data_IF_827331081994
#
_entry.id   IF_827331081994
#
_cell.length_a   1.000
_cell.length_b   1.000
_cell.length_c   1.000
_cell.angle_alpha   90.00
_cell.angle_beta   90.00
_cell.angle_gamma   90.00
#
_symmetry.space_group_name_H-M   'P 1'
#
loop_
_entity.id
_entity.type
_entity.pdbx_description
1 polymer ?
#
# COMPACT_ATOMS: atom_id res chain seq x y z
N UNK A 1 -16.45 -15.12 12.48
CA UNK A 1 -16.49 -14.79 14.23
C UNK A 1 -14.91 -14.19 14.67
N UNK A 2 -14.63 -13.26 13.68
CA UNK A 2 -13.68 -11.74 14.96
C UNK A 2 -13.74 -10.76 14.20
N UNK A 3 -14.74 -10.11 14.69
CA UNK A 3 -15.32 -8.34 13.99
C UNK A 3 -14.87 -7.66 15.18
N UNK A 4 -14.54 -8.00 15.97
CA UNK A 4 -14.44 -6.85 17.04
C UNK A 4 -12.97 -6.31 17.45
N UNK A 5 -12.74 -5.59 16.64
CA UNK A 5 -10.27 -5.08 16.96
C UNK A 5 -10.47 -3.32 16.27
N UNK A 6 -11.64 -3.10 15.87
CA UNK A 6 -11.97 -1.18 15.57
C UNK A 6 -12.64 -0.82 16.35
N UNK A 7 -11.56 0.21 16.48
CA UNK A 7 -12.11 1.27 17.80
C UNK A 7 -13.53 1.69 17.76
N UNK A 8 -13.67 1.78 18.45
CA UNK A 8 -15.65 2.26 19.01
C UNK A 8 -15.26 3.66 18.12
N UNK A 9 -16.49 4.04 17.17
CA UNK A 9 -16.57 5.02 16.25
C UNK A 9 -16.40 6.68 16.96
N UNK A 10 -16.93 6.57 18.47
CA UNK A 10 -16.78 7.63 19.39
C UNK A 10 -14.97 8.11 20.01
N UNK A 11 -14.47 7.32 19.99
CA UNK A 11 -12.76 7.22 20.20
C UNK A 11 -11.97 7.83 18.92
N UNK A 12 -12.28 6.84 18.33
CA UNK A 12 -11.93 7.40 16.57
C UNK A 12 -12.13 8.50 16.09
N UNK A 13 -13.09 9.34 16.41
CA UNK A 13 -13.99 10.72 15.78
C UNK A 13 -13.36 11.55 16.49
N UNK A 14 -13.17 11.22 18.34
CA UNK A 14 -12.62 12.40 18.82
C UNK A 14 -10.80 12.69 18.48
N UNK A 15 -10.57 11.32 18.60
CA UNK A 15 -9.17 11.69 18.13
C UNK A 15 -8.75 12.35 17.04
N UNK A 16 -9.51 11.93 15.83
CA UNK A 16 -9.20 12.84 14.75
C UNK A 16 -9.73 14.35 14.49
N UNK A 17 -11.07 14.61 15.30
CA UNK A 17 -10.93 16.08 15.08
C UNK A 17 -9.95 16.98 16.27
N UNK A 18 -9.12 15.70 16.95
CA UNK A 18 -7.92 16.73 17.59
C UNK A 18 -6.71 16.48 16.37
N UNK A 19 -6.88 15.32 15.97
CA UNK A 19 -5.68 15.45 15.07
C UNK A 19 -5.84 16.66 13.85
N UNK A 20 -6.89 16.66 13.22
CA UNK A 20 -7.48 17.57 12.27
C UNK A 20 -7.40 19.32 12.56
N UNK A 21 -7.52 19.18 13.51
CA UNK A 21 -6.65 20.64 14.38
C UNK A 21 -5.35 21.01 14.39
N UNK A 22 -4.72 20.02 13.79
CA UNK A 22 -2.80 20.33 13.46
C UNK A 22 -2.98 20.16 12.42
N UNK A 23 -2.98 21.89 11.83
CA UNK A 23 -2.62 22.08 10.32
C UNK A 23 -1.26 22.06 10.05
N UNK A 24 -0.97 21.13 8.72
CA UNK A 24 -0.21 20.60 7.53
C UNK A 24 1.21 21.62 8.34
N UNK A 25 1.78 22.12 9.12
CA UNK A 25 3.01 22.19 9.58
C UNK A 25 3.42 21.09 10.74
N UNK A 26 4.37 20.48 10.04
CA UNK A 26 5.28 20.00 11.31
C UNK A 26 5.82 21.18 11.54
N UNK A 27 5.30 21.39 12.63
CA UNK A 27 5.66 22.31 14.14
C UNK A 27 7.42 21.52 14.88
N UNK A 28 8.51 22.46 14.93
CA UNK A 28 9.23 21.70 15.73
C UNK A 28 8.53 21.62 17.33
N UNK A 29 8.25 20.33 17.97
CA UNK A 29 7.49 20.79 19.24
C UNK A 29 8.60 21.40 20.16
N UNK A 30 8.31 22.67 20.42
CA UNK A 30 8.97 23.64 21.29
C UNK A 30 8.85 22.57 22.76
N UNK A 31 9.90 22.72 23.33
CA UNK A 31 10.31 22.04 24.99
C UNK A 31 9.28 22.69 25.43
N UNK A 32 7.72 22.07 26.25
CA UNK A 32 7.18 22.17 27.38
C UNK A 32 7.27 20.93 27.85
N UNK A 33 8.09 20.54 28.98
CA UNK A 33 8.43 19.30 29.41
C UNK A 33 7.33 19.15 30.03
N UNK A 34 7.13 17.48 29.81
CA UNK A 34 6.19 16.30 29.93
C UNK A 34 6.95 15.57 29.39
N UNK A 35 8.22 14.99 30.43
CA UNK A 35 8.57 13.23 30.44
C UNK A 35 7.61 12.48 29.99
N UNK A 36 7.55 12.16 28.68
CA UNK A 36 7.10 10.72 28.56
C UNK A 36 7.82 9.26 28.79
N UNK A 37 7.07 8.48 30.00
CA UNK A 37 7.86 7.45 29.95
C UNK A 37 7.36 6.14 28.70
N UNK A 38 8.28 5.29 28.87
CA UNK A 38 8.16 4.10 27.71
C UNK A 38 6.93 3.02 28.48
N UNK A 39 6.03 2.93 27.73
CA UNK A 39 4.70 2.30 28.24
C UNK A 39 5.01 0.60 28.50
N UNK A 40 6.24 0.31 27.71
CA UNK A 40 6.69 -1.32 28.15
C UNK A 40 7.55 -1.44 29.12
N UNK A 41 8.69 -0.84 29.83
CA UNK A 41 9.98 -0.68 30.47
C UNK A 41 9.32 0.81 31.52
N UNK A 42 8.77 1.60 31.38
CA UNK A 42 8.68 2.64 32.77
C UNK A 42 9.87 3.60 32.52
N UNK A 43 11.17 3.58 31.70
CA UNK A 43 11.46 4.13 31.75
C UNK A 43 11.64 5.82 31.06
N UNK A 44 11.61 6.78 31.04
CA UNK A 44 12.19 8.23 30.41
C UNK A 44 12.54 8.23 28.93
N UNK A 45 11.74 9.20 27.79
CA UNK A 45 12.03 9.42 27.00
C UNK A 45 12.45 10.65 26.72
N UNK A 46 13.43 10.53 25.64
CA UNK A 46 14.11 12.05 25.51
C UNK A 46 13.43 13.21 24.29
N UNK A 47 12.77 11.69 23.29
CA UNK A 47 12.40 12.22 21.72
C UNK A 47 11.49 10.85 21.16
N UNK A 48 10.13 11.34 20.77
CA UNK A 48 9.54 10.58 20.24
C UNK A 48 10.19 10.41 18.10
N UNK A 49 11.13 10.16 17.93
CA UNK A 49 11.18 10.52 16.61
C UNK A 49 9.87 10.77 15.74
N UNK A 50 9.45 11.49 15.35
CA UNK A 50 8.62 11.56 14.26
C UNK A 50 7.61 10.93 13.99
N UNK A 51 7.54 9.54 13.79
CA UNK A 51 6.82 8.49 13.27
C UNK A 51 5.68 8.24 14.57
N UNK A 52 5.83 9.20 15.58
CA UNK A 52 4.80 7.73 16.59
C UNK A 52 3.35 8.86 16.52
N UNK A 53 2.40 9.08 16.05
CA UNK A 53 0.73 9.11 15.86
C UNK A 53 0.41 7.89 16.91
N UNK A 54 0.50 8.19 18.21
CA UNK A 54 -0.29 6.69 19.07
C UNK A 54 -1.82 6.76 19.18
N UNK A 55 -2.21 6.05 17.61
CA UNK A 55 -3.42 6.00 18.26
C UNK A 55 -3.31 4.20 18.47
N UNK A 56 -3.70 4.22 19.94
CA UNK A 56 -3.56 2.83 20.53
C UNK A 56 -3.23 1.73 19.99
N UNK A 57 -3.21 1.39 19.35
CA UNK A 57 -2.91 0.39 18.73
C UNK A 57 -1.35 -0.74 18.69
N UNK A 58 -1.30 -1.72 18.95
CA UNK A 58 -0.42 -2.10 19.32
C UNK A 58 0.73 -2.60 18.07
N UNK A 59 0.74 -1.68 16.84
CA UNK A 59 1.34 -2.33 15.88
C UNK A 59 2.63 -1.13 15.09
N UNK A 60 2.59 0.09 16.27
CA UNK A 60 3.63 0.87 15.90
C UNK A 60 5.02 0.59 16.24
N UNK A 61 5.41 -0.17 15.81
CA UNK A 61 6.94 -0.23 15.77
C UNK A 61 7.42 1.03 15.90
N UNK A 62 7.07 1.60 16.73
CA UNK A 62 7.63 2.73 16.81
C UNK A 62 8.64 2.84 17.58
N UNK A 63 10.07 2.56 17.45
CA UNK A 63 11.67 2.37 17.91
C UNK A 63 11.49 3.27 19.01
N UNK A 64 11.03 3.40 20.04
CA UNK A 64 11.21 4.44 21.80
C UNK A 64 12.64 3.90 21.54
N UNK A 65 13.55 5.42 21.59
CA UNK A 65 15.09 5.70 21.99
C UNK A 65 14.64 6.62 23.35
N UNK A 66 15.42 5.56 24.19
CA UNK A 66 15.67 6.46 25.79
C UNK A 66 16.36 7.49 26.03
N UNK A 67 15.96 8.57 27.18
CA UNK A 67 17.05 8.96 27.26
C UNK A 67 18.66 9.01 27.18
N UNK A 68 19.34 8.04 26.83
CA UNK A 68 20.35 7.62 27.07
C UNK A 68 20.74 6.70 25.52
N UNK A 69 20.07 7.03 24.34
CA UNK A 69 19.82 6.80 23.59
C UNK A 69 20.24 5.24 23.05
N UNK A 70 19.87 4.21 24.24
CA UNK A 70 19.29 3.13 23.79
C UNK A 70 17.89 2.83 23.29
N UNK A 71 18.09 1.91 22.51
CA UNK A 71 16.52 1.70 22.04
C UNK A 71 16.32 0.64 22.83
N UNK A 72 14.99 0.81 22.87
CA UNK A 72 14.06 -0.28 23.72
C UNK A 72 13.71 -1.22 22.90
N UNK A 73 14.81 -1.99 22.91
CA UNK A 73 14.37 -3.63 22.19
C UNK A 73 13.55 -4.22 22.99
N UNK A 74 12.03 -4.45 22.79
CA UNK A 74 11.33 -5.46 23.64
C UNK A 74 11.45 -6.43 23.43
N UNK A 75 11.75 -7.73 24.30
CA UNK A 75 12.25 -8.93 24.29
C UNK A 75 10.91 -9.81 24.02
N UNK A 76 9.70 -8.91 23.53
CA UNK A 76 8.54 -9.98 23.00
C UNK A 76 8.86 -10.14 22.00
N UNK A 77 8.80 -11.45 21.27
CA UNK A 77 8.63 -11.64 19.85
C UNK A 77 7.86 -11.15 18.87
N UNK A 78 8.09 -10.30 18.22
CA UNK A 78 7.34 -9.31 17.11
C UNK A 78 6.05 -10.11 16.47
N UNK A 79 5.22 -8.80 16.77
CA UNK A 79 3.43 -9.64 16.53
C UNK A 79 4.06 -10.31 15.02
N UNK A 80 2.92 -11.06 15.18
CA UNK A 80 2.61 -11.74 13.70
C UNK A 80 1.90 -10.84 13.16
N UNK A 81 2.46 -10.70 11.78
CA UNK A 81 1.59 -9.52 11.03
C UNK A 81 0.41 -9.90 11.08
N UNK A 82 -0.71 -9.32 10.76
CA UNK A 82 -1.85 -9.69 10.81
C UNK A 82 -2.94 -9.56 9.42
N UNK A 83 -4.25 -10.30 9.39
CA UNK A 83 -4.78 -9.99 7.87
C UNK A 83 -5.58 -8.87 8.61
N UNK A 84 -6.51 -8.04 7.40
CA UNK A 84 -7.12 -6.76 7.46
C UNK A 84 -6.83 -5.92 7.95
N UNK A 85 -5.14 -5.69 8.03
CA UNK A 85 -4.67 -4.69 8.81
C UNK A 85 -3.67 -3.89 7.34
N UNK A 86 -3.43 -2.42 7.51
CA UNK A 86 -2.08 -1.53 6.48
C UNK A 86 -1.42 -1.61 7.52
N UNK A 87 -0.65 -1.77 7.58
CA UNK A 87 0.91 -0.87 8.43
C UNK A 87 1.71 0.29 7.70
N UNK A 88 1.53 1.16 8.70
CA UNK A 88 2.62 2.06 8.48
C UNK A 88 4.19 1.97 8.28
N UNK A 89 5.03 1.48 7.43
CA UNK A 89 6.14 1.02 7.62
C UNK A 89 6.39 1.30 6.04
N UNK A 90 7.94 0.50 5.90
CA UNK A 90 8.54 0.18 4.76
C UNK A 90 7.88 -1.03 4.34
N UNK A 91 8.38 -1.25 3.28
CA UNK A 91 7.50 -2.40 2.30
C UNK A 91 8.74 -4.04 3.27
N UNK A 92 9.52 -3.91 2.92
CA UNK A 92 10.58 -4.88 2.74
C UNK A 92 10.78 -5.11 4.31
N UNK A 93 10.59 -3.97 5.31
CA UNK A 93 10.55 -4.16 6.57
C UNK A 93 9.47 -5.03 7.22
N UNK A 94 8.64 -4.56 6.87
CA UNK A 94 7.21 -5.34 7.25
C UNK A 94 7.11 -6.82 6.32
N UNK A 95 7.40 -7.00 5.43
CA UNK A 95 7.59 -8.58 4.70
C UNK A 95 8.55 -9.52 5.42
N UNK A 96 9.46 -8.75 5.54
CA UNK A 96 10.74 -10.12 6.56
C UNK A 96 9.88 -10.78 7.81
N UNK A 97 8.87 -9.91 8.48
CA UNK A 97 8.22 -10.52 9.56
C UNK A 97 6.93 -11.05 9.12
N UNK A 98 6.67 -11.50 8.15
CA UNK A 98 5.79 -12.54 6.66
C UNK A 98 6.26 -13.65 6.95
N UNK A 99 5.53 -14.37 7.32
CA UNK A 99 5.94 -15.93 6.87
C UNK A 99 5.82 -16.17 5.69
N UNK A 100 6.87 -17.31 4.92
CA UNK A 100 6.73 -18.02 3.43
C UNK A 100 5.49 -18.67 3.74
N UNK A 101 5.26 -17.95 1.74
CA UNK A 101 3.91 -18.94 1.70
C UNK A 101 2.95 -18.33 2.63
N UNK A 102 2.42 -17.15 2.97
CA UNK A 102 1.58 -16.76 3.80
C UNK A 102 -0.02 -15.98 3.01
N UNK A 103 0.72 -15.42 1.52
CA UNK A 103 -0.44 -14.58 0.85
C UNK A 103 -0.72 -15.89 -0.29
N UNK A 104 -1.91 -15.68 -0.76
CA UNK A 104 -2.83 -16.14 -1.83
C UNK A 104 -2.92 -15.50 -2.98
N UNK A 105 -2.74 -14.25 -3.04
CA UNK A 105 -2.66 -13.20 -4.14
C UNK A 105 -1.81 -11.60 -3.99
N UNK A 106 -0.98 -11.57 -4.84
CA UNK A 106 -0.33 -10.23 -4.96
C UNK A 106 -1.15 -9.84 -5.99
N UNK A 107 -1.29 -7.71 -5.54
CA UNK A 107 -1.71 -7.00 -6.58
C UNK A 107 -0.82 -5.82 -5.81
N UNK A 108 -0.28 -5.20 -6.62
CA UNK A 108 0.70 -4.08 -6.22
C UNK A 108 1.22 -3.05 -7.03
N UNK A 109 1.31 -1.80 -7.05
CA UNK A 109 1.89 -0.60 -7.52
C UNK A 109 3.00 -0.07 -7.60
N UNK A 110 4.24 -0.74 -7.23
CA UNK A 110 5.64 -0.27 -7.17
C UNK A 110 6.05 1.18 -7.74
N UNK A 111 7.52 2.00 -7.46
CA UNK A 111 7.72 3.30 -8.47
C UNK A 111 8.18 2.19 -9.87
N UNK A 112 7.49 3.17 -10.65
CA UNK A 112 8.10 2.67 -11.87
C UNK A 112 9.45 3.22 -12.33
N UNK A 113 9.95 3.74 -11.24
CA UNK A 113 11.55 3.72 -11.93
C UNK A 113 11.76 5.05 -13.49
N UNK A 114 10.57 6.03 -12.85
CA UNK A 114 10.71 6.91 -13.92
C UNK A 114 10.92 8.11 -13.75
N UNK A 115 11.44 8.40 -12.76
CA UNK A 115 11.74 9.72 -12.17
C UNK A 115 10.77 10.61 -12.41
N UNK A 116 9.38 9.94 -12.61
CA UNK A 116 8.24 11.05 -12.47
C UNK A 116 8.26 12.42 -11.15
N UNK A 117 7.70 13.70 -12.13
CA UNK A 117 8.09 14.52 -11.22
C UNK A 117 6.64 15.35 -12.55
N UNK A 118 5.62 15.65 -11.35
CA UNK A 118 4.27 16.33 -12.09
C UNK A 118 4.97 18.01 -12.77
N UNK A 119 5.47 18.92 -13.29
CA UNK A 119 5.77 19.82 -14.12
C UNK A 119 4.85 20.71 -14.73
N UNK A 120 3.84 19.77 -14.90
CA UNK A 120 2.90 20.71 -15.67
C UNK A 120 1.65 21.56 -14.89
N UNK A 121 1.24 21.50 -13.63
CA UNK A 121 0.94 21.96 -12.47
C UNK A 121 1.03 23.47 -12.19
N UNK A 122 0.15 24.38 -12.14
CA UNK A 122 0.36 26.07 -11.83
C UNK A 122 1.41 25.98 -10.45
N UNK A 123 -0.19 25.15 -9.23
CA UNK A 123 0.40 25.26 -7.85
C UNK A 123 1.51 24.42 -7.78
N UNK A 124 2.42 24.53 -7.76
CA UNK A 124 3.93 23.93 -7.19
C UNK A 124 3.63 23.41 -5.61
N UNK A 125 2.76 23.84 -4.98
CA UNK A 125 2.68 23.87 -3.40
C UNK A 125 1.56 22.38 -3.43
N UNK A 126 0.87 21.68 -4.28
CA UNK A 126 -0.07 21.15 -4.60
C UNK A 126 0.93 19.65 -4.48
N UNK A 127 -0.04 18.99 -3.37
CA UNK A 127 0.62 17.44 -2.69
C UNK A 127 0.95 16.53 -4.01
N UNK A 128 0.42 16.81 -4.60
CA UNK A 128 0.73 15.56 -6.11
C UNK A 128 2.08 16.06 -6.93
N UNK A 129 2.58 16.89 -6.55
CA UNK A 129 3.95 17.85 -7.04
C UNK A 129 4.65 17.08 -6.23
N UNK A 130 5.01 16.21 -5.41
CA UNK A 130 6.29 15.94 -4.55
C UNK A 130 6.37 14.32 -5.21
N UNK A 131 7.97 14.00 -5.71
CA UNK A 131 8.06 12.80 -6.39
C UNK A 131 8.09 12.14 -5.52
N UNK A 132 7.86 10.65 -6.19
CA UNK A 132 7.17 9.47 -5.39
C UNK A 132 8.35 8.94 -5.38
N UNK A 133 8.51 8.50 -3.29
CA UNK A 133 9.38 7.59 -3.10
C UNK A 133 9.61 6.77 -3.24
N UNK A 134 11.02 6.66 -3.60
CA UNK A 134 11.99 5.33 -3.99
C UNK A 134 11.40 5.32 -5.69
N UNK A 135 11.27 6.11 -6.51
CA UNK A 135 10.91 6.23 -8.04
C UNK A 135 12.50 5.89 -8.91
N UNK A 136 13.52 5.79 -8.17
CA UNK A 136 14.58 6.26 -8.72
C UNK A 136 15.90 5.11 -8.37
N UNK A 137 15.09 3.69 -7.32
CA UNK A 137 15.84 2.70 -6.61
C UNK A 137 15.50 1.58 -7.10
N UNK A 138 16.42 0.87 -8.22
CA UNK A 138 16.05 -0.58 -8.90
C UNK A 138 16.17 -1.42 -8.07
N UNK A 139 17.28 -1.39 -7.05
CA UNK A 139 17.60 -2.30 -5.77
C UNK A 139 16.02 -2.25 -5.06
N UNK A 140 15.81 -1.81 -4.56
CA UNK A 140 14.56 -2.11 -3.80
C UNK A 140 13.40 -2.61 -4.97
N UNK A 141 13.54 -2.43 -5.93
CA UNK A 141 12.33 -3.50 -6.90
C UNK A 141 12.82 -4.92 -6.80
N UNK A 142 13.88 -4.99 -7.04
CA UNK A 142 14.14 -6.41 -7.09
C UNK A 142 14.42 -7.06 -5.96
N UNK A 143 14.83 -6.33 -4.54
CA UNK A 143 14.21 -6.84 -3.42
C UNK A 143 12.97 -7.35 -3.07
N UNK A 144 11.96 -6.25 -3.20
CA UNK A 144 10.77 -6.21 -3.13
C UNK A 144 9.84 -7.59 -3.89
N UNK A 145 10.36 -7.71 -5.22
CA UNK A 145 9.76 -8.99 -6.02
C UNK A 145 10.45 -10.55 -5.26
N UNK A 146 11.59 -10.19 -4.96
CA UNK A 146 12.27 -11.63 -4.01
C UNK A 146 11.21 -11.75 -3.32
N UNK A 147 11.12 -11.16 -2.05
CA UNK A 147 10.00 -10.88 -0.97
C UNK A 147 8.48 -11.14 -1.29
N UNK A 148 7.81 -10.45 -2.06
CA UNK A 148 6.99 -11.40 -3.18
C UNK A 148 7.28 -13.11 -3.47
N UNK A 149 8.24 -13.29 -3.85
CA UNK A 149 8.03 -14.69 -4.26
C UNK A 149 8.35 -16.02 -3.33
N UNK A 150 8.68 -14.84 -2.12
CA UNK A 150 8.91 -15.62 -0.67
C UNK A 150 7.39 -16.21 0.28
N UNK A 151 6.66 -14.75 0.13
CA UNK A 151 5.82 -14.40 1.12
C UNK A 151 4.40 -15.51 0.51
N UNK A 152 4.64 -15.68 -1.50
CA UNK A 152 3.44 -15.26 -2.25
C UNK A 152 3.41 -17.61 -2.47
N UNK A 153 2.04 -17.92 -1.69
CA UNK A 153 1.83 -19.78 -1.98
C UNK A 153 2.41 -20.38 -3.50
N UNK A 154 2.74 -21.37 -3.05
CA UNK A 154 2.84 -22.19 -4.70
C UNK A 154 1.68 -21.60 -5.15
N UNK A 155 2.10 -22.04 -6.76
CA UNK A 155 0.68 -22.08 -7.87
C UNK A 155 -0.65 -20.96 -7.32
N UNK A 156 0.01 -19.55 -7.10
CA UNK A 156 -0.22 -18.42 -7.02
C UNK A 156 -0.12 -17.54 -8.25
N UNK A 157 -0.40 -16.45 -8.21
CA UNK A 157 -0.22 -15.33 -9.01
C UNK A 157 0.33 -14.13 -7.84
N UNK A 158 0.92 -13.05 -9.31
CA UNK A 158 1.20 -11.42 -8.86
C UNK A 158 0.95 -10.80 -9.48
N UNK A 159 0.03 -10.01 -9.83
CA UNK A 159 -0.62 -8.74 -10.98
C UNK A 159 0.58 -7.39 -10.11
N UNK A 160 1.63 -7.31 -11.15
CA UNK A 160 2.45 -5.94 -10.87
C UNK A 160 2.10 -4.85 -11.98
N UNK A 161 1.95 -3.99 -11.27
CA UNK A 161 1.84 -2.58 -12.53
C UNK A 161 3.27 -2.29 -12.88
N UNK A 162 3.52 -2.02 -14.09
CA UNK A 162 4.47 -0.75 -14.15
C UNK A 162 4.39 -0.04 -15.40
N UNK A 163 5.39 0.96 -15.61
CA UNK A 163 5.13 1.87 -16.64
C UNK A 163 5.91 0.86 -18.34
N UNK A 164 5.22 1.02 -19.38
CA UNK A 164 5.78 0.50 -20.69
C UNK A 164 7.41 0.81 -21.17
N UNK A 165 7.72 1.91 -20.41
CA UNK A 165 9.14 2.49 -20.33
C UNK A 165 9.98 1.52 -19.98
N UNK A 166 9.69 0.89 -18.56
CA UNK A 166 10.28 0.25 -17.78
C UNK A 166 9.84 -1.27 -17.61
N UNK A 167 8.95 -1.53 -18.11
CA UNK A 167 8.57 -3.22 -18.14
C UNK A 167 9.42 -4.01 -18.26
N UNK A 168 10.58 -4.01 -19.50
CA UNK A 168 11.84 -5.22 -19.03
C UNK A 168 12.62 -5.43 -18.11
N UNK A 169 12.57 -4.21 -17.37
CA UNK A 169 13.06 -4.23 -16.41
C UNK A 169 12.94 -4.81 -15.48
N UNK A 170 11.28 -4.59 -14.87
CA UNK A 170 10.07 -5.24 -14.09
C UNK A 170 10.51 -6.84 -14.88
N UNK A 171 10.08 -7.48 -15.83
CA UNK A 171 10.21 -9.03 -16.46
C UNK A 171 11.38 -9.31 -16.00
N UNK A 172 12.82 -8.47 -16.03
CA UNK A 172 14.12 -9.18 -15.35
C UNK A 172 14.14 -9.42 -13.96
N UNK A 173 13.50 -8.11 -13.11
CA UNK A 173 13.51 -8.63 -12.03
C UNK A 173 12.84 -9.67 -11.57
N UNK A 174 11.65 -10.30 -11.81
CA UNK A 174 10.65 -11.40 -11.65
C UNK A 174 11.46 -12.38 -12.11
N UNK A 175 11.94 -12.12 -13.15
CA UNK A 175 13.14 -13.62 -13.75
C UNK A 175 13.65 -13.82 -13.28
N UNK A 176 14.56 -12.96 -12.29
CA UNK A 176 15.35 -13.12 -10.93
C UNK A 176 14.86 -13.91 -10.01
N UNK A 177 13.60 -13.48 -9.36
CA UNK A 177 12.88 -14.20 -8.57
C UNK A 177 12.21 -15.40 -8.51
N UNK A 178 12.62 -16.23 -10.04
CA UNK A 178 12.21 -17.43 -10.05
C UNK A 178 10.46 -17.13 -10.40
N UNK A 179 10.18 -15.85 -10.69
CA UNK A 179 8.44 -15.75 -11.04
C UNK A 179 8.59 -16.49 -12.57
N UNK A 180 7.51 -16.65 -13.46
CA UNK A 180 6.99 -17.18 -14.94
C UNK A 180 6.31 -15.96 -15.03
N UNK A 181 7.09 -14.87 -16.10
CA UNK A 181 6.25 -14.06 -16.29
C UNK A 181 4.95 -14.53 -17.61
N UNK A 182 3.79 -14.54 -17.52
CA UNK A 182 2.89 -14.76 -18.51
C UNK A 182 2.65 -14.08 -19.23
N UNK A 183 1.57 -12.92 -18.65
CA UNK A 183 1.29 -11.83 -19.52
C UNK A 183 2.06 -10.34 -19.24
N UNK A 184 1.91 -9.71 -20.22
CA UNK A 184 2.03 -7.86 -20.07
C UNK A 184 0.40 -7.51 -20.25
N UNK A 185 -0.39 -7.27 -19.68
CA UNK A 185 -2.03 -7.03 -19.88
C UNK A 185 -1.72 -5.41 -20.18
N UNK A 186 -2.21 -4.91 -20.80
CA UNK A 186 -2.73 -3.30 -21.30
C UNK A 186 -3.72 -2.83 -20.51
N UNK A 187 -3.72 -1.92 -19.74
CA UNK A 187 -4.48 -1.64 -19.26
C UNK A 187 -5.08 -0.09 -19.82
N UNK A 188 -5.85 0.23 -20.85
CA UNK A 188 -6.29 1.09 -21.62
C UNK A 188 -7.08 2.37 -20.74
N UNK A 189 -6.89 3.16 -20.59
CA UNK A 189 -7.19 4.45 -20.05
C UNK A 189 -8.02 5.05 -20.87
N UNK A 190 -9.56 5.76 -20.57
CA UNK A 190 -10.61 6.49 -21.54
C UNK A 190 -9.66 7.49 -22.14
N UNK A 191 -8.34 8.61 -21.69
CA UNK A 191 -7.48 9.56 -21.89
C UNK A 191 -5.91 9.27 -21.63
N UNK A 192 -5.62 10.15 -22.43
CA UNK A 192 -4.41 9.91 -22.54
C UNK A 192 -3.56 11.20 -21.82
N UNK A 193 -2.18 11.09 -21.68
CA UNK A 193 -1.35 12.06 -20.70
C UNK A 193 -0.69 13.06 -22.05
N UNK A 194 -0.78 14.35 -21.36
CA UNK A 194 -0.29 15.14 -22.33
C UNK A 194 1.35 14.98 -22.66
N UNK A 195 2.21 14.84 -22.17
CA UNK A 195 3.49 14.17 -22.14
C UNK A 195 4.18 15.62 -23.42
N UNK A 196 4.98 15.42 -24.04
CA UNK A 196 5.66 16.20 -24.96
C UNK A 196 4.88 16.37 -26.55
N UNK A 197 3.95 17.48 -27.05
CA UNK A 197 2.83 17.37 -27.14
C UNK A 197 3.32 17.79 -28.75
N UNK A 198 4.74 18.15 -29.24
CA UNK A 198 5.24 18.00 -30.41
C UNK A 198 5.90 16.62 -30.84
N UNK A 199 6.76 16.02 -29.87
CA UNK A 199 7.60 14.41 -30.29
C UNK A 199 7.31 13.77 -29.42
N UNK A 200 6.07 13.33 -28.55
CA UNK A 200 5.25 12.00 -28.52
C UNK A 200 3.67 12.10 -28.38
N UNK A 201 3.78 10.86 -28.72
CA UNK A 201 1.94 10.67 -28.55
C UNK A 201 1.99 10.17 -27.22
N UNK A 202 0.50 10.74 -26.99
CA UNK A 202 -0.10 10.72 -25.56
C UNK A 202 0.12 9.24 -25.13
N UNK A 203 0.58 9.23 -23.92
CA UNK A 203 0.31 7.97 -23.40
C UNK A 203 -1.28 7.53 -22.90
N UNK A 204 -1.75 6.56 -23.13
CA UNK A 204 -3.15 6.22 -22.90
C UNK A 204 -3.31 4.73 -22.22
N UNK A 205 -2.06 4.08 -22.03
CA UNK A 205 -2.07 2.78 -21.17
C UNK A 205 -1.18 2.31 -20.17
N UNK A 206 -1.25 1.54 -19.11
CA UNK A 206 -0.44 1.40 -18.35
C UNK A 206 0.04 -0.78 -18.44
N UNK A 207 0.96 -0.65 -18.21
CA UNK A 207 1.56 -2.43 -18.27
C UNK A 207 0.95 -3.00 -17.00
N UNK A 208 0.16 -4.01 -16.77
CA UNK A 208 -0.10 -5.10 -15.84
C UNK A 208 0.62 -6.55 -16.07
N UNK A 209 1.77 -6.89 -15.66
CA UNK A 209 2.93 -8.09 -15.50
C UNK A 209 1.85 -8.79 -14.88
N UNK A 210 1.09 -9.96 -15.43
CA UNK A 210 0.87 -11.30 -14.71
C UNK A 210 2.31 -12.13 -14.73
N UNK A 211 2.06 -12.64 -13.18
CA UNK A 211 3.73 -13.04 -12.74
C UNK A 211 2.71 -14.76 -12.07
N UNK A 212 3.39 -15.35 -12.27
CA UNK A 212 2.96 -17.03 -11.09
C UNK A 212 4.47 -17.57 -10.79
N UNK A 213 3.91 -18.37 -9.49
CA UNK A 213 5.04 -18.72 -8.89
C UNK A 213 4.44 -20.11 -9.15
N UNK A 214 5.20 -21.06 -10.03
CA UNK A 214 4.23 -22.13 -10.74
C UNK A 214 3.08 -22.31 -11.26
N UNK A 215 2.00 -22.71 -11.34
CA UNK A 215 0.89 -22.92 -12.22
C UNK A 215 -0.38 -22.23 -10.93
N UNK A 216 -0.50 -20.86 -11.74
CA UNK A 216 -2.02 -20.48 -11.36
C UNK A 216 -2.98 -20.33 -12.06
N UNK A 217 -4.00 -21.16 -11.97
CA UNK A 217 -4.97 -21.35 -13.13
C UNK A 217 -6.17 -19.93 -12.53
N UNK A 218 -6.53 -19.85 -13.62
CA UNK A 218 -7.73 -18.54 -13.58
C UNK A 218 -9.07 -19.57 -13.26
N UNK A 219 -9.80 -18.69 -12.39
CA UNK A 219 -10.92 -18.82 -11.80
C UNK A 219 -12.09 -18.35 -13.09
N UNK A 220 -13.05 -19.16 -13.20
CA UNK A 220 -13.67 -18.72 -14.32
C UNK A 220 -13.26 -18.49 -15.82
N UNK A 221 -14.19 -18.03 -16.78
CA UNK A 221 -13.86 -17.84 -17.98
C UNK A 221 -12.19 -16.79 -18.52
N UNK A 222 -11.49 -17.30 -19.04
CA UNK A 222 -10.04 -17.03 -19.48
C UNK A 222 -10.49 -15.51 -20.23
N UNK A 223 -9.76 -14.73 -20.01
CA UNK A 223 -9.94 -12.92 -20.48
C UNK A 223 -9.21 -12.98 -21.54
N UNK A 224 -9.30 -11.68 -22.47
CA UNK A 224 -7.88 -11.09 -23.20
C UNK A 224 -6.95 -10.07 -22.45
N UNK A 225 -5.98 -9.98 -22.49
CA UNK A 225 -5.06 -9.23 -21.93
C UNK A 225 -4.92 -7.69 -22.21
N UNK A 226 -6.15 -7.02 -23.48
CA UNK A 226 -6.27 -5.53 -23.34
C UNK A 226 -7.75 -5.23 -22.21
N UNK A 227 -7.35 -4.84 -20.88
CA UNK A 227 -8.56 -4.65 -20.00
C UNK A 227 -8.77 -3.07 -20.37
N UNK A 228 -10.01 -2.40 -20.42
CA UNK A 228 -10.71 -1.56 -20.21
C UNK A 228 -11.10 -0.62 -18.96
N UNK A 229 -10.35 0.19 -18.34
CA UNK A 229 -11.08 0.99 -16.85
C UNK A 229 -10.82 2.43 -17.13
N UNK A 230 -11.63 3.02 -17.05
CA UNK A 230 -11.05 5.03 -16.78
C UNK A 230 -10.21 4.88 -15.90
N UNK A 231 -9.42 5.44 -15.99
CA UNK A 231 -8.58 6.21 -14.86
C UNK A 231 -9.25 7.18 -13.92
N UNK A 232 -8.90 7.01 -12.62
CA UNK A 232 -9.14 8.20 -11.49
C UNK A 232 -8.80 9.11 -11.65
N UNK A 233 -9.63 10.52 -11.37
CA UNK A 233 -9.48 12.13 -12.04
C UNK A 233 -9.98 12.87 -11.21
N UNK A 234 -9.47 14.04 -10.82
CA UNK A 234 -10.32 15.39 -10.59
C UNK A 234 -10.40 15.01 -9.15
N UNK A 235 -11.86 15.17 -8.63
CA UNK A 235 -11.76 15.52 -6.94
C UNK A 235 -11.75 14.16 -6.44
N UNK A 236 -12.30 13.00 -6.96
CA UNK A 236 -12.34 11.62 -6.59
C UNK A 236 -10.85 11.13 -6.43
N UNK A 237 -9.50 11.35 -7.13
CA UNK A 237 -8.55 11.22 -6.71
C UNK A 237 -8.00 11.45 -5.43
N UNK A 238 -7.62 10.44 -4.85
CA UNK A 238 -6.86 10.65 -3.70
C UNK A 238 -5.63 10.50 -3.77
N UNK A 239 -4.88 9.70 -4.68
CA UNK A 239 -3.53 9.69 -4.76
C UNK A 239 -3.47 10.00 -6.51
N UNK A 240 -1.77 10.34 -6.41
CA UNK A 240 -1.48 10.65 -7.79
C UNK A 240 -1.79 9.40 -8.91
N UNK A 241 -1.44 8.46 -8.51
CA UNK A 241 -1.04 6.96 -9.23
C UNK A 241 -2.34 5.90 -8.70
N UNK A 242 -3.73 6.82 -8.39
CA UNK A 242 -4.44 5.75 -8.08
C UNK A 242 -5.15 4.78 -9.23
N UNK A 243 -5.36 3.35 -8.73
CA UNK A 243 -5.72 3.02 -9.39
C UNK A 243 -7.48 2.97 -9.46
N UNK A 244 -8.42 2.43 -10.43
CA UNK A 244 -9.55 2.15 -10.13
C UNK A 244 -9.77 0.87 -9.41
N UNK A 245 -10.54 0.78 -8.65
CA UNK A 245 -11.03 -0.07 -7.75
C UNK A 245 -11.52 -1.24 -8.76
N UNK A 246 -12.02 -1.53 -9.47
CA UNK A 246 -12.71 -2.37 -10.41
C UNK A 246 -11.94 -3.37 -11.26
N UNK A 247 -10.60 -2.42 -11.50
CA UNK A 247 -9.37 -3.02 -12.55
C UNK A 247 -8.89 -4.00 -11.30
N UNK A 248 -8.60 -3.69 -10.06
CA UNK A 248 -8.31 -4.72 -8.95
C UNK A 248 -9.00 -5.68 -8.99
N UNK A 249 -10.37 -5.30 -8.42
CA UNK A 249 -11.27 -6.32 -8.58
C UNK A 249 -11.20 -7.27 -9.43
N UNK A 250 -11.05 -6.89 -10.81
CA UNK A 250 -10.89 -7.77 -11.83
C UNK A 250 -9.26 -9.36 -11.65
N UNK A 251 -8.51 -8.68 -10.95
CA UNK A 251 -7.29 -9.93 -10.33
C UNK A 251 -7.32 -10.60 -9.53
N UNK A 252 -8.22 -9.79 -8.28
CA UNK A 252 -8.63 -10.81 -7.39
C UNK A 252 -9.41 -11.93 -7.85
N UNK A 253 -10.58 -11.42 -8.65
CA UNK A 253 -11.28 -12.53 -9.25
C UNK A 253 -10.78 -13.21 -9.75
N UNK A 254 -9.47 -13.33 -10.19
CA UNK A 254 -8.92 -13.82 -11.34
C UNK A 254 -8.21 -15.37 -10.83
N UNK A 255 -7.42 -14.81 -9.75
CA UNK A 255 -7.07 -15.53 -9.06
C UNK A 255 -7.14 -15.72 -7.82
N UNK A 256 -8.24 -15.63 -7.00
CA UNK A 256 -8.42 -15.76 -5.33
C UNK A 256 -9.74 -16.62 -5.22
N UNK A 257 -9.74 -16.60 -4.24
CA UNK A 257 -11.51 -16.95 -3.72
C UNK A 257 -11.42 -16.30 -2.42
N UNK A 258 -12.72 -16.26 -1.59
CA UNK A 258 -13.72 -15.71 -0.87
C UNK A 258 -12.28 -16.16 0.32
N UNK A 259 -12.35 -15.32 1.29
CA UNK A 259 -11.32 -15.84 2.41
C UNK A 259 -9.70 -15.88 2.40
N UNK A 260 -9.30 -15.41 1.18
CA UNK A 260 -8.06 -15.54 0.81
C UNK A 260 -7.36 -14.34 1.06
N UNK A 261 -5.78 -14.48 1.50
CA UNK A 261 -5.26 -13.08 1.54
C UNK A 261 -4.82 -12.63 0.27
N UNK A 262 -4.93 -11.14 -0.20
CA UNK A 262 -4.28 -10.50 -0.33
C UNK A 262 -3.77 -9.72 -0.57
N UNK A 263 -2.74 -9.32 -1.14
CA UNK A 263 -1.04 -8.51 -0.49
C UNK A 263 -1.06 -7.54 -1.60
N UNK A 264 -0.43 -6.28 -1.08
CA UNK A 264 0.52 -5.09 -1.38
C UNK A 264 1.37 -4.24 -0.77
N UNK A 265 2.36 -4.76 -1.19
CA UNK A 265 3.45 -3.64 -0.28
C UNK A 265 3.51 -2.08 -0.75
N UNK A 266 3.19 -1.57 -1.58
CA UNK A 266 2.75 0.01 -1.28
C UNK A 266 0.96 0.56 -1.89
N UNK A 267 0.65 0.07 -0.80
CA UNK A 267 -1.06 0.66 -0.71
C UNK A 267 -1.55 1.77 -1.53
N UNK A 268 -0.77 2.55 -1.44
CA UNK A 268 -0.90 3.91 -1.89
C UNK A 268 -2.47 4.84 -1.50
N UNK A 269 -3.20 4.97 -1.89
CA UNK A 269 -4.60 5.05 -1.35
C UNK A 269 -5.51 3.95 -1.07
N UNK A 270 -5.13 2.68 -0.76
CA UNK A 270 -5.29 1.42 -0.23
C UNK A 270 -6.67 1.09 -1.35
N UNK A 271 -6.43 1.18 -2.62
CA UNK A 271 -7.18 0.56 -3.78
C UNK A 271 -7.18 -0.94 -3.69
N UNK A 272 -5.94 -1.58 -3.27
CA UNK A 272 -6.28 -3.12 -2.85
C UNK A 272 -6.91 -3.53 -1.82
N UNK A 273 -6.95 -2.74 -0.89
CA UNK A 273 -7.68 -3.25 0.44
C UNK A 273 -8.97 -2.88 0.18
N UNK A 274 -9.66 -1.95 -0.50
CA UNK A 274 -10.94 -1.41 -0.74
C UNK A 274 -11.77 -2.84 -1.83
N UNK A 275 -10.70 -3.32 -2.32
CA UNK A 275 -11.57 -4.02 -3.02
C UNK A 275 -11.30 -5.69 -2.57
N UNK A 276 -10.53 -5.73 -1.87
CA UNK A 276 -10.64 -7.31 -1.21
C UNK A 276 -11.43 -7.03 -0.70
N UNK A 277 -11.82 -6.17 0.32
CA UNK A 277 -13.05 -5.91 1.56
C UNK A 277 -14.50 -5.87 0.90
N UNK A 278 -14.68 -5.63 -0.15
CA UNK A 278 -15.58 -5.65 -1.22
C UNK A 278 -16.35 -7.02 -2.24
N UNK A 279 -15.12 -8.04 -1.88
CA UNK A 279 -14.77 -9.19 -2.31
C UNK A 279 -14.94 -10.29 -1.67
N UNK A 280 -14.81 -10.02 -0.08
CA UNK A 280 -14.91 -10.72 0.88
C UNK A 280 -13.54 -11.51 1.08
N UNK A 281 -12.30 -10.67 0.50
CA UNK A 281 -11.24 -11.37 0.74
C UNK A 281 -10.26 -10.67 1.73
N UNK A 282 -9.17 -11.18 2.44
CA UNK A 282 -8.26 -10.94 3.51
C UNK A 282 -7.80 -9.99 2.79
N UNK A 283 -6.76 -8.97 3.31
CA UNK A 283 -5.85 -8.14 3.14
C UNK A 283 -4.76 -8.02 3.62
N UNK A 284 -3.45 -7.57 3.61
CA UNK A 284 -2.06 -7.34 4.77
C UNK A 284 -1.26 -6.31 3.16
N UNK A 285 -1.32 -5.20 4.36
CA UNK A 285 -0.50 -3.99 3.27
C UNK A 285 0.47 -3.23 4.11
N UNK A 286 1.61 -2.44 3.32
CA UNK A 286 2.48 -1.54 3.95
C UNK A 286 2.15 -0.27 3.08
N UNK A 287 2.39 0.87 3.54
CA UNK A 287 2.04 2.28 2.98
C UNK A 287 3.25 3.08 3.95
N UNK A 288 4.10 3.84 3.35
CA UNK A 288 5.53 4.36 3.92
C UNK A 288 4.52 5.58 4.27
N UNK A 289 3.97 6.44 3.65
CA UNK A 289 3.55 8.06 4.04
C UNK A 289 2.26 8.03 4.52
N UNK A 290 2.64 8.47 5.98
CA UNK A 290 1.71 8.83 6.91
C UNK A 290 0.22 9.43 6.03
N UNK A 291 0.38 10.36 5.63
CA UNK A 291 -0.82 11.01 4.93
C UNK A 291 -1.57 9.36 3.91
N UNK A 292 -0.99 9.13 3.44
CA UNK A 292 -1.54 8.07 2.45
C UNK A 292 -1.91 6.60 3.70
N UNK A 293 -1.59 6.55 4.55
CA UNK A 293 -2.52 5.76 5.64
C UNK A 293 -3.09 5.84 6.35
N UNK A 294 -3.67 7.07 6.40
CA UNK A 294 -4.68 8.03 7.10
C UNK A 294 -6.31 7.69 5.88
N UNK A 295 -5.70 8.08 4.42
CA UNK A 295 -6.55 8.05 3.61
C UNK A 295 -6.96 6.94 3.38
N UNK A 296 -6.14 5.50 3.60
CA UNK A 296 -6.87 4.24 3.70
C UNK A 296 -7.53 3.70 4.77
N UNK A 297 -7.39 4.38 5.75
CA UNK A 297 -8.16 4.26 7.16
C UNK A 297 -9.15 4.62 6.83
N UNK A 298 -9.45 5.71 6.56
CA UNK A 298 -11.02 6.20 6.16
C UNK A 298 -11.47 5.79 5.46
N UNK A 299 -11.37 5.54 4.16
CA UNK A 299 -11.78 4.92 3.12
C UNK A 299 -12.09 3.22 3.45
N UNK A 300 -11.46 2.58 4.59
CA UNK A 300 -11.23 1.44 5.05
C UNK A 300 -13.20 1.33 5.50
N UNK A 301 -12.65 1.99 6.94
CA UNK A 301 -14.16 2.71 7.68
C UNK A 301 -15.30 3.18 6.91
N UNK A 302 -15.38 3.59 5.69
CA UNK A 302 -16.36 3.92 5.03
C UNK A 302 -16.90 2.45 4.08
N UNK A 303 -16.14 1.81 3.94
CA UNK A 303 -16.47 0.17 3.06
C UNK A 303 -17.32 -0.11 4.10
N UNK A 304 -16.11 -0.68 5.27
CA UNK A 304 -17.18 -1.68 6.61
C UNK A 304 -18.43 -0.98 7.00
N UNK A 305 -18.61 0.58 7.00
CA UNK A 305 -19.89 0.96 7.41
C UNK A 305 -21.08 0.27 6.16
N UNK A 306 -20.62 0.81 5.08
CA UNK A 306 -21.58 0.53 3.56
C UNK A 306 -22.22 -1.34 3.75
N UNK A 307 -21.33 -2.21 4.22
CA UNK A 307 -21.03 -3.73 4.63
C UNK A 307 -21.88 -4.55 5.05
N UNK A 308 -21.60 -3.59 6.72
CA UNK A 308 -22.35 -3.95 7.55
C UNK A 308 -24.13 -3.79 7.53
N UNK A 309 -24.78 -5.29 7.61
CA UNK A 309 -25.97 -5.22 7.44
C UNK A 309 -26.74 -4.45 8.52
N UNK A 310 -27.74 -3.69 7.80
CA UNK A 310 -28.49 -3.24 8.46
C UNK A 310 -29.13 -4.25 9.53
N UNK A 311 -28.88 -4.21 10.95
CA UNK A 311 -29.45 -4.94 11.77
C UNK A 311 -30.80 -3.86 12.28
N UNK A 312 -31.67 -3.82 11.64
CA UNK A 312 -32.85 -3.43 11.86
C UNK A 312 -33.96 -4.47 13.00
#
# INVERSE_FOLDING_TARGET
>A
FARTKWCGKLECERKMKELAGVSSRCMPLKQSGTEGVCPVCGKALESVACTGLRCGHPWLDSVLVHANGETCASQSPLPVIASDTVYLSDCITGMRRMTDESVDLIVSDPPYLINYATGHRQDKAHDFCTPIQNDSNPELIQKYVEECYRILKPNCAFYMFCSAKTQDFFKTAAQNAHFTVKNAIVWVKSEWTMGDLKAQFGQQYEVLLLLNKGRAPFNGKRLGDVWEFPGIRGRKQLHQNQKPVELIQRCIEKHSKEGDVVFDGFMGSGTTAVAAVRMNRHFIGFEIEPRYFWIIHNRLCEEVQHHAPCLL
#
